data_IF_190844770162
#
_entry.id   IF_190844770162
#
_cell.length_a   1.000
_cell.length_b   1.000
_cell.length_c   1.000
_cell.angle_alpha   90.00
_cell.angle_beta   90.00
_cell.angle_gamma   90.00
#
_symmetry.space_group_name_H-M   'P 1'
#
loop_
_entity.id
_entity.type
_entity.pdbx_description
1 polymer ?
#
# COMPACT_ATOMS: atom_id res chain seq x y z
N UNK A 1 -38.45 61.12 8.15
CA UNK A 1 -37.55 61.09 7.39
C UNK A 1 -37.85 60.94 5.75
N UNK A 2 -37.31 61.94 5.07
CA UNK A 2 -37.78 62.25 3.91
C UNK A 2 -36.93 61.34 2.50
N UNK A 3 -37.98 60.52 2.32
CA UNK A 3 -36.83 59.37 1.33
C UNK A 3 -36.56 60.28 0.12
N UNK A 4 -35.25 60.26 0.07
CA UNK A 4 -34.66 61.00 -1.41
C UNK A 4 -34.79 59.57 -2.37
N UNK A 5 -35.47 59.94 -3.20
CA UNK A 5 -35.33 58.76 -4.53
C UNK A 5 -34.55 59.60 -5.91
N UNK A 6 -33.58 59.03 -6.00
CA UNK A 6 -32.41 59.76 -6.91
C UNK A 6 -32.67 58.18 -8.22
N UNK A 7 -32.82 59.32 -9.34
CA UNK A 7 -33.17 58.04 -10.53
C UNK A 7 -32.14 58.55 -11.07
N UNK A 8 -31.32 56.84 -11.91
CA UNK A 8 -29.93 57.17 -11.76
C UNK A 8 -29.62 57.54 -13.70
N UNK A 9 -30.70 57.53 -14.34
CA UNK A 9 -30.98 57.81 -15.59
C UNK A 9 -30.72 59.06 -16.01
N UNK A 10 -30.97 59.83 -15.23
CA UNK A 10 -30.94 61.45 -14.62
C UNK A 10 -29.11 61.91 -15.01
N UNK A 11 -28.69 60.73 -14.53
CA UNK A 11 -27.18 61.27 -14.39
C UNK A 11 -25.92 60.35 -15.31
N UNK A 12 -26.74 58.97 -15.55
CA UNK A 12 -25.92 58.56 -16.57
C UNK A 12 -26.21 57.92 -17.86
N UNK A 13 -25.52 58.41 -18.82
CA UNK A 13 -25.96 57.63 -19.99
C UNK A 13 -25.79 56.42 -20.34
N UNK A 14 -26.20 55.15 -21.01
CA UNK A 14 -26.54 53.79 -21.25
C UNK A 14 -25.20 53.58 -21.85
N UNK A 15 -24.07 54.43 -22.11
CA UNK A 15 -23.19 53.98 -22.70
C UNK A 15 -22.23 54.16 -21.26
N UNK A 16 -22.08 55.06 -20.49
CA UNK A 16 -21.49 54.78 -19.36
C UNK A 16 -21.90 53.97 -17.94
N UNK A 17 -23.34 53.67 -18.18
CA UNK A 17 -23.68 52.27 -17.56
C UNK A 17 -23.47 51.25 -17.60
N UNK A 18 -22.84 51.33 -18.86
CA UNK A 18 -22.64 49.64 -19.76
C UNK A 18 -20.68 49.59 -19.32
N UNK A 19 -20.32 50.79 -19.01
CA UNK A 19 -18.81 50.98 -19.33
C UNK A 19 -18.88 50.80 -17.86
N UNK A 20 -19.69 51.28 -16.54
CA UNK A 20 -19.31 50.87 -15.44
C UNK A 20 -19.57 48.82 -15.00
N UNK A 21 -20.42 48.71 -15.69
CA UNK A 21 -21.30 46.88 -15.84
C UNK A 21 -19.52 46.31 -16.21
N UNK A 22 -18.85 46.98 -17.33
CA UNK A 22 -17.98 46.06 -17.24
C UNK A 22 -16.87 46.24 -16.28
N UNK A 23 -16.51 47.13 -16.17
CA UNK A 23 -15.22 47.51 -14.97
C UNK A 23 -15.51 46.85 -13.68
N UNK A 24 -16.84 47.19 -13.47
CA UNK A 24 -16.85 46.43 -12.14
C UNK A 24 -16.92 44.80 -12.30
N UNK A 25 -17.40 44.03 -13.35
CA UNK A 25 -17.47 42.92 -14.12
C UNK A 25 -15.79 42.30 -14.34
N UNK A 26 -15.01 42.98 -14.70
CA UNK A 26 -13.57 42.77 -14.82
C UNK A 26 -12.61 43.33 -13.28
N UNK A 27 -13.12 43.73 -12.49
CA UNK A 27 -12.81 44.02 -11.09
C UNK A 27 -13.21 42.93 -10.07
N UNK A 28 -14.17 42.27 -10.53
CA UNK A 28 -14.39 41.33 -9.60
C UNK A 28 -13.59 39.48 -10.53
N UNK A 29 -13.63 39.57 -11.83
CA UNK A 29 -13.02 38.42 -12.28
C UNK A 29 -11.32 38.51 -11.55
N UNK A 30 -10.74 40.11 -12.09
CA UNK A 30 -9.37 40.04 -11.39
C UNK A 30 -9.28 39.85 -9.74
N UNK A 31 -10.25 39.93 -9.08
CA UNK A 31 -10.04 39.67 -7.67
C UNK A 31 -10.18 38.01 -7.33
N UNK A 32 -11.19 37.83 -8.50
CA UNK A 32 -11.38 36.25 -8.07
C UNK A 32 -10.46 35.19 -8.79
N UNK A 33 -10.02 36.00 -9.56
CA UNK A 33 -8.79 35.52 -10.58
C UNK A 33 -7.10 35.51 -9.53
N UNK A 34 -7.07 36.75 -8.92
CA UNK A 34 -5.87 36.30 -7.94
C UNK A 34 -6.20 35.66 -6.91
N UNK A 35 -7.52 35.51 -5.95
CA UNK A 35 -7.43 34.75 -5.02
C UNK A 35 -7.31 33.39 -5.88
N UNK A 36 -7.76 32.72 -6.97
CA UNK A 36 -7.85 31.50 -7.94
C UNK A 36 -5.90 31.09 -8.20
N UNK A 37 -5.59 32.16 -8.39
CA UNK A 37 -4.08 32.33 -9.26
C UNK A 37 -3.11 31.43 -8.64
N UNK A 38 -3.18 31.07 -7.91
CA UNK A 38 -2.06 30.02 -7.08
C UNK A 38 -2.35 28.63 -7.62
N UNK A 39 -3.74 28.20 -7.78
CA UNK A 39 -4.39 27.11 -8.07
C UNK A 39 -4.50 27.20 -9.48
N UNK A 40 -4.59 28.33 -10.25
CA UNK A 40 -4.53 27.75 -11.96
C UNK A 40 -3.14 27.73 -12.21
N UNK A 41 -1.96 28.32 -11.24
CA UNK A 41 -0.56 28.39 -11.56
C UNK A 41 -0.13 26.87 -11.40
N UNK A 42 -0.64 26.20 -10.31
CA UNK A 42 -0.49 24.88 -9.66
C UNK A 42 -1.32 24.26 -10.81
N UNK A 43 -1.76 23.95 -11.18
CA UNK A 43 -2.82 23.48 -12.20
C UNK A 43 -2.19 22.86 -13.39
N UNK A 44 -1.87 24.34 -14.06
CA UNK A 44 -0.52 24.45 -15.61
C UNK A 44 0.50 24.06 -15.03
N UNK A 45 1.03 24.22 -14.01
CA UNK A 45 2.52 23.68 -13.60
C UNK A 45 2.44 21.99 -13.95
N UNK A 46 1.01 21.30 -13.27
CA UNK A 46 0.69 20.00 -13.32
C UNK A 46 0.78 19.62 -14.43
N UNK A 47 0.30 20.34 -15.03
CA UNK A 47 -0.26 19.60 -16.98
C UNK A 47 0.69 19.64 -17.46
N UNK A 48 1.99 21.29 -17.22
CA UNK A 48 3.41 21.01 -17.65
C UNK A 48 4.12 19.95 -17.67
N UNK A 49 4.41 19.28 -16.64
CA UNK A 49 5.12 18.21 -15.61
C UNK A 49 4.89 17.22 -16.28
N UNK A 50 3.53 17.04 -16.34
CA UNK A 50 2.89 16.08 -16.46
C UNK A 50 2.83 15.47 -18.00
N UNK A 51 2.54 16.36 -19.10
CA UNK A 51 3.29 16.50 -20.20
C UNK A 51 4.52 16.22 -20.79
N UNK A 52 5.45 16.57 -19.97
CA UNK A 52 6.96 16.63 -20.45
C UNK A 52 7.64 15.09 -19.77
N UNK A 53 6.57 14.46 -18.58
CA UNK A 53 7.15 13.02 -18.07
C UNK A 53 6.31 11.86 -19.10
N UNK A 54 4.82 12.12 -19.73
CA UNK A 54 4.58 11.39 -20.73
C UNK A 54 5.53 11.45 -21.64
N UNK A 55 5.96 12.11 -22.51
CA UNK A 55 6.79 12.35 -23.09
C UNK A 55 8.58 11.77 -23.04
N UNK A 56 8.29 11.74 -22.46
CA UNK A 56 9.96 11.04 -21.65
C UNK A 56 9.64 9.48 -21.51
N UNK A 57 8.41 9.00 -21.61
CA UNK A 57 7.87 7.73 -21.19
C UNK A 57 6.92 6.90 -22.59
N UNK A 58 7.25 7.17 -23.62
CA UNK A 58 6.80 7.21 -24.80
C UNK A 58 5.06 7.53 -25.44
N UNK A 59 4.65 8.76 -24.52
CA UNK A 59 3.36 8.90 -24.42
C UNK A 59 2.51 8.28 -23.27
N UNK A 60 2.39 7.48 -22.53
CA UNK A 60 1.65 7.21 -21.51
C UNK A 60 2.90 6.27 -20.03
N UNK A 61 3.14 7.45 -19.16
CA UNK A 61 3.60 6.87 -18.54
C UNK A 61 2.54 6.24 -17.30
N UNK A 62 1.69 6.33 -17.35
CA UNK A 62 0.65 5.83 -16.52
C UNK A 62 0.27 4.13 -17.27
N UNK A 63 0.27 4.29 -18.18
CA UNK A 63 -0.17 2.77 -18.96
C UNK A 63 1.42 1.95 -18.51
N UNK A 64 2.69 2.53 -18.51
CA UNK A 64 3.93 2.17 -18.07
C UNK A 64 3.76 1.61 -16.63
N UNK A 65 3.44 2.43 -15.82
CA UNK A 65 3.83 2.07 -14.20
C UNK A 65 2.80 1.19 -14.18
N UNK A 66 1.52 1.31 -14.54
CA UNK A 66 0.54 -0.36 -14.88
C UNK A 66 0.84 -1.21 -15.12
N UNK A 67 1.24 -1.30 -16.06
CA UNK A 67 1.77 -2.47 -17.04
C UNK A 67 3.05 -3.24 -16.04
N UNK A 68 3.64 -1.95 -15.16
CA UNK A 68 4.80 -3.03 -14.54
C UNK A 68 4.35 -3.15 -13.30
N UNK A 69 3.46 -2.53 -13.03
CA UNK A 69 3.14 -3.10 -11.08
C UNK A 69 2.14 -4.55 -11.66
N UNK A 70 1.51 -4.22 -12.66
CA UNK A 70 0.55 -5.67 -13.06
C UNK A 70 2.10 -6.82 -13.30
N UNK A 71 3.09 -6.76 -14.14
CA UNK A 71 3.69 -7.40 -14.00
C UNK A 71 4.84 -8.05 -12.67
N UNK A 72 4.97 -7.32 -12.12
CA UNK A 72 5.36 -7.19 -10.66
C UNK A 72 4.45 -8.43 -9.94
N UNK A 73 3.22 -7.90 -9.77
CA UNK A 73 2.04 -8.68 -8.72
C UNK A 73 2.43 -9.66 -9.90
N UNK A 74 2.29 -10.24 -10.89
CA UNK A 74 2.08 -11.70 -11.85
C UNK A 74 3.60 -12.37 -11.76
N UNK A 75 4.43 -12.08 -11.23
CA UNK A 75 5.79 -12.43 -10.91
C UNK A 75 6.10 -12.33 -9.16
N UNK A 76 4.90 -11.99 -9.03
CA UNK A 76 4.97 -12.36 -7.63
C UNK A 76 5.12 -13.75 -6.76
N UNK A 77 6.01 -14.28 -6.45
CA UNK A 77 6.03 -15.92 -6.15
C UNK A 77 6.00 -16.21 -4.45
N UNK A 78 5.14 -17.27 -3.85
CA UNK A 78 5.10 -17.30 -3.07
C UNK A 78 6.68 -17.31 -2.21
N UNK A 79 7.69 -17.70 -2.84
CA UNK A 79 8.79 -17.27 -2.14
C UNK A 79 9.29 -15.68 -1.83
N UNK A 80 8.71 -14.99 -2.67
CA UNK A 80 8.65 -13.30 -2.99
C UNK A 80 7.89 -12.74 -1.29
N UNK A 81 6.79 -13.90 -1.51
CA UNK A 81 5.81 -12.91 -0.73
C UNK A 81 6.26 -13.37 1.19
N UNK A 82 6.09 -14.63 1.00
CA UNK A 82 6.56 -15.54 2.27
C UNK A 82 7.71 -15.53 2.29
N UNK A 83 9.09 -14.65 2.13
CA UNK A 83 10.74 -15.08 2.45
C UNK A 83 11.29 -14.75 3.74
N UNK A 84 11.55 -15.66 4.30
CA UNK A 84 12.18 -15.90 5.48
C UNK A 84 13.56 -14.65 5.53
N UNK A 85 13.56 -14.17 6.93
CA UNK A 85 15.11 -13.23 6.97
C UNK A 85 16.00 -14.04 6.61
N UNK A 86 17.21 -13.68 5.59
CA UNK A 86 18.34 -14.68 5.48
C UNK A 86 19.28 -13.41 6.22
N UNK A 87 20.55 -13.72 5.95
CA UNK A 87 22.00 -13.31 7.10
C UNK A 87 21.97 -11.31 6.30
N UNK A 88 21.18 -11.00 5.23
CA UNK A 88 21.36 -9.85 4.25
C UNK A 88 20.32 -9.01 4.36
N UNK A 89 19.25 -9.37 4.45
CA UNK A 89 17.45 -8.98 4.84
C UNK A 89 17.26 -8.73 6.36
N UNK A 90 17.41 -7.92 6.79
CA UNK A 90 17.13 -7.68 8.36
C UNK A 90 15.81 -7.15 8.70
N UNK A 91 14.60 -7.01 7.28
CA UNK A 91 13.14 -7.49 7.31
C UNK A 91 12.37 -8.12 7.10
N UNK A 92 12.03 -9.21 7.69
CA UNK A 92 11.07 -10.43 7.07
C UNK A 92 9.93 -9.63 6.38
N UNK A 93 9.22 -10.52 5.50
CA UNK A 93 8.17 -10.23 4.87
C UNK A 93 7.06 -10.20 5.21
N UNK A 94 6.08 -9.09 5.17
CA UNK A 94 5.05 -9.60 5.58
C UNK A 94 3.97 -10.33 5.21
N UNK A 95 3.96 -11.49 4.62
CA UNK A 95 3.55 -12.56 4.44
C UNK A 95 4.00 -13.66 5.28
N UNK A 96 5.34 -13.41 5.83
CA UNK A 96 6.40 -14.46 6.53
C UNK A 96 5.86 -14.05 8.22
N UNK A 97 5.63 -12.67 8.26
CA UNK A 97 5.08 -12.25 9.85
C UNK A 97 3.56 -13.20 9.67
N UNK A 98 2.70 -12.96 8.90
CA UNK A 98 1.54 -13.31 9.28
C UNK A 98 1.03 -14.65 9.51
N UNK A 99 2.00 -15.34 8.42
CA UNK A 99 1.97 -16.93 8.37
C UNK A 99 2.83 -17.50 9.64
N UNK A 100 3.82 -16.57 10.86
CA UNK A 100 4.14 -16.91 11.58
C UNK A 100 2.61 -16.69 13.05
N UNK A 101 2.48 -15.44 12.87
CA UNK A 101 1.04 -15.35 13.58
C UNK A 101 0.30 -16.27 13.57
N UNK A 102 -0.43 -16.71 12.42
CA UNK A 102 -1.06 -17.81 12.65
C UNK A 102 -0.71 -19.09 13.18
N UNK A 103 0.18 -19.14 12.82
CA UNK A 103 0.95 -20.44 13.18
C UNK A 103 1.15 -20.45 15.09
N UNK A 104 1.51 -19.34 15.66
CA UNK A 104 1.52 -19.31 16.96
C UNK A 104 -0.08 -19.07 17.49
N UNK A 105 -0.97 -18.55 16.92
CA UNK A 105 -1.72 -18.56 17.13
C UNK A 105 -2.94 -20.28 17.25
N UNK A 106 -2.31 -20.95 16.42
CA UNK A 106 -2.56 -22.55 16.10
C UNK A 106 -1.90 -23.60 16.97
N UNK A 107 -1.08 -23.22 17.41
CA UNK A 107 0.10 -23.84 18.42
C UNK A 107 -0.61 -24.50 19.52
N UNK A 108 -1.61 -23.49 20.21
CA UNK A 108 -2.39 -24.45 21.64
C UNK A 108 -3.47 -25.31 21.39
N UNK A 109 -3.56 -25.28 20.00
CA UNK A 109 -5.27 -26.11 19.01
C UNK A 109 -4.37 -27.52 19.07
N UNK A 110 -3.06 -27.18 18.36
CA UNK A 110 -2.16 -28.26 18.26
C UNK A 110 -2.07 -29.44 18.90
N UNK A 111 -1.29 -28.86 19.96
CA UNK A 111 -0.72 -29.49 21.02
C UNK A 111 -1.83 -30.04 22.06
N UNK A 112 -3.18 -29.22 22.28
CA UNK A 112 -4.15 -30.26 22.90
C UNK A 112 -4.48 -30.90 21.83
N UNK A 113 -4.89 -31.40 20.97
CA UNK A 113 -5.15 -32.08 19.88
C UNK A 113 -4.41 -33.60 20.01
N UNK A 114 -2.70 -33.17 20.05
CA UNK A 114 -2.11 -34.26 20.20
C UNK A 114 -2.11 -34.84 21.70
N UNK A 115 -2.03 -34.35 22.74
CA UNK A 115 -2.08 -34.65 24.03
C UNK A 115 -3.76 -35.27 24.57
N UNK A 116 -4.21 -35.23 23.34
CA UNK A 116 -5.86 -36.19 23.74
C UNK A 116 -5.71 -36.81 22.73
N UNK A 117 -5.31 -37.38 21.81
CA UNK A 117 -4.44 -38.35 21.12
C UNK A 117 -3.54 -39.58 21.72
N UNK A 118 -2.76 -38.81 22.49
CA UNK A 118 -1.24 -39.03 23.63
C UNK A 118 -2.90 -40.29 24.46
N UNK A 119 -3.41 -39.28 24.85
CA UNK A 119 -4.07 -39.48 26.31
C UNK A 119 -5.32 -40.82 25.94
N UNK A 120 -6.02 -41.12 24.69
CA UNK A 120 -6.56 -41.91 24.00
C UNK A 120 -5.64 -43.13 23.30
N UNK A 121 -4.37 -43.03 24.00
CA UNK A 121 -3.62 -44.42 23.13
C UNK A 121 -3.41 -45.11 24.53
N UNK A 122 -3.55 -46.78 24.21
CA UNK A 122 -2.78 -47.54 25.05
C UNK A 122 -1.57 -47.28 25.39
N UNK A 123 -0.81 -47.81 26.65
CA UNK A 123 0.01 -47.66 27.46
C UNK A 123 1.16 -48.25 26.88
N UNK A 124 0.76 -49.66 26.34
CA UNK A 124 1.53 -50.61 25.95
C UNK A 124 1.97 -50.53 24.62
N UNK A 125 1.34 -49.52 23.29
CA UNK A 125 1.45 -49.58 21.93
C UNK A 125 2.42 -48.13 22.47
N UNK A 126 2.23 -47.47 22.87
CA UNK A 126 2.96 -45.82 23.55
C UNK A 126 4.38 -46.37 23.28
N UNK A 127 4.35 -47.16 24.64
CA UNK A 127 5.96 -47.39 25.04
C UNK A 127 6.37 -48.40 23.92
N UNK A 128 6.10 -49.36 23.18
CA UNK A 128 7.08 -49.84 21.95
C UNK A 128 6.75 -48.91 20.82
N UNK A 129 6.25 -48.01 20.69
CA UNK A 129 6.85 -46.82 19.64
C UNK A 129 7.87 -46.27 20.14
N UNK A 130 8.15 -45.95 21.43
CA UNK A 130 9.02 -44.88 22.19
C UNK A 130 10.61 -45.48 21.80
N UNK A 131 10.12 -46.51 22.57
CA UNK A 131 11.42 -47.80 22.22
C UNK A 131 12.00 -47.95 20.92
N UNK A 132 11.16 -47.90 20.01
CA UNK A 132 11.18 -48.08 18.79
C UNK A 132 12.28 -46.52 17.96
N UNK A 133 11.69 -44.92 18.32
CA UNK A 133 12.24 -44.12 18.23
C UNK A 133 12.96 -43.59 18.90
N UNK A 134 13.59 -43.82 20.49
CA UNK A 134 14.56 -43.98 21.15
C UNK A 134 15.95 -44.78 20.06
N UNK A 135 15.39 -46.04 20.31
CA UNK A 135 16.72 -47.09 19.28
C UNK A 135 17.19 -46.28 18.00
N UNK A 136 15.79 -45.77 17.17
CA UNK A 136 16.34 -44.89 16.06
C UNK A 136 17.04 -43.75 15.94
N UNK A 137 16.85 -42.93 16.77
CA UNK A 137 17.76 -42.16 17.17
C UNK A 137 18.78 -42.25 17.44
N UNK A 138 19.00 -43.55 18.67
CA UNK A 138 20.22 -43.85 19.22
C UNK A 138 21.28 -43.95 18.15
N UNK A 139 20.80 -45.10 17.37
CA UNK A 139 21.63 -45.80 15.60
C UNK A 139 21.91 -44.96 15.16
N UNK A 140 20.91 -43.76 14.50
CA UNK A 140 21.49 -42.47 13.74
C UNK A 140 22.46 -41.86 14.03
N UNK A 141 22.45 -41.59 15.60
CA UNK A 141 23.55 -40.63 16.14
C UNK A 141 24.93 -41.42 16.51
N UNK A 142 24.74 -42.86 16.63
CA UNK A 142 25.76 -43.86 16.14
C UNK A 142 26.79 -44.30 14.87
N UNK A 143 25.36 -44.63 14.11
CA UNK A 143 25.98 -44.42 12.60
C UNK A 143 26.19 -43.27 11.59
N UNK A 144 26.13 -42.04 12.16
CA UNK A 144 26.54 -40.62 11.86
C UNK A 144 27.95 -40.62 11.13
N UNK A 145 28.58 -40.45 10.59
CA UNK A 145 29.85 -39.93 10.23
C UNK A 145 30.33 -38.97 11.02
N UNK A 146 30.84 -39.32 12.00
CA UNK A 146 31.80 -38.30 12.33
C UNK A 146 32.26 -37.21 11.64
N UNK A 147 31.88 -35.74 12.53
CA UNK A 147 32.24 -34.79 11.51
C UNK A 147 33.62 -34.52 10.38
N UNK A 148 33.36 -34.40 9.33
CA UNK A 148 34.39 -33.81 8.61
C UNK A 148 33.87 -32.17 8.50
N UNK A 149 34.60 -31.83 10.02
CA UNK A 149 35.71 -30.26 9.59
C UNK A 149 35.96 -30.30 7.80
N UNK A 150 35.36 -29.29 7.32
CA UNK A 150 35.87 -28.49 6.43
C UNK A 150 35.05 -27.56 6.22
#
# INVERSE_FOLDING_TARGET
MTDLTINIDDYLGEEEKRQIARDEFRAACAGRSAADFERILSNAAYDLVRKEVDDAFEGDMVATVRANALRVIRELSSFTVFNRPNAWDTESSKGWKYLQEAIEAAKPVMAERVLAIIAEMDGDDLRGRLDGLIGDVIVSKLTAPAGVEA
#
